data_IF_563680067704
#
_entry.id   IF_563680067704
#
_cell.length_a   1.000
_cell.length_b   1.000
_cell.length_c   1.000
_cell.angle_alpha   90.00
_cell.angle_beta   90.00
_cell.angle_gamma   90.00
#
_symmetry.space_group_name_H-M   'P 1'
#
loop_
_entity.id
_entity.type
_entity.pdbx_description
1 polymer ?
#
# COMPACT_ATOMS: atom_id res chain seq x y z
N UNK A 1 22.41 2.65 -35.30
CA UNK A 1 22.90 3.88 -34.07
C UNK A 1 21.59 3.90 -33.44
N UNK A 2 21.00 3.36 -32.26
CA UNK A 2 19.95 2.74 -31.86
C UNK A 2 19.37 3.84 -31.45
N UNK A 3 18.02 4.20 -31.89
CA UNK A 3 16.54 5.74 -31.67
C UNK A 3 16.81 5.46 -29.86
N UNK A 4 17.08 4.23 -29.18
CA UNK A 4 16.02 4.50 -27.55
C UNK A 4 16.80 5.50 -26.97
N UNK A 5 17.91 6.43 -27.29
CA UNK A 5 18.76 7.21 -26.50
C UNK A 5 17.99 8.44 -26.29
N UNK A 6 16.87 8.96 -26.62
CA UNK A 6 15.95 10.10 -25.66
C UNK A 6 14.34 10.22 -24.86
N UNK A 7 14.09 8.65 -25.16
CA UNK A 7 13.33 8.55 -24.53
C UNK A 7 13.64 6.99 -23.13
N UNK A 8 13.23 7.64 -22.13
CA UNK A 8 13.92 7.12 -20.84
C UNK A 8 12.13 6.02 -20.14
N UNK A 9 11.28 5.75 -20.49
CA UNK A 9 10.43 4.81 -19.89
C UNK A 9 9.70 3.69 -21.02
N UNK A 10 10.02 2.64 -19.99
CA UNK A 10 8.97 1.66 -20.81
C UNK A 10 7.86 1.18 -20.21
N UNK A 11 7.29 0.54 -20.66
CA UNK A 11 5.63 0.15 -19.81
C UNK A 11 5.54 -1.23 -20.07
N UNK A 12 4.85 -2.20 -19.27
CA UNK A 12 4.38 -3.10 -19.63
C UNK A 12 2.50 -3.12 -19.82
N UNK A 13 2.11 -3.89 -21.21
CA UNK A 13 0.84 -3.63 -21.34
C UNK A 13 0.35 -4.90 -20.72
N UNK A 14 -1.06 -5.19 -20.67
CA UNK A 14 -1.56 -6.13 -20.36
C UNK A 14 -1.60 -7.48 -20.98
N UNK A 15 -1.31 -7.66 -21.94
CA UNK A 15 -0.30 -8.16 -23.07
C UNK A 15 1.22 -9.29 -22.19
N UNK A 16 1.90 -8.21 -21.06
CA UNK A 16 3.13 -8.39 -21.09
C UNK A 16 3.94 -7.95 -22.54
N UNK A 17 3.87 -7.16 -23.06
CA UNK A 17 4.72 -6.76 -24.20
C UNK A 17 4.91 -5.43 -23.56
N UNK A 18 6.60 -4.95 -23.47
CA UNK A 18 6.74 -3.51 -23.59
C UNK A 18 6.48 -2.75 -24.67
N UNK A 19 5.53 -1.67 -23.98
CA UNK A 19 5.92 -0.23 -24.89
C UNK A 19 6.39 0.92 -25.02
N UNK A 20 7.30 1.81 -25.46
CA UNK A 20 7.58 3.07 -25.12
C UNK A 20 6.36 3.85 -24.52
N UNK A 21 6.86 4.00 -23.42
CA UNK A 21 5.94 5.41 -22.78
C UNK A 21 5.63 6.64 -23.70
N UNK A 22 4.25 6.71 -24.57
CA UNK A 22 4.56 8.04 -25.39
C UNK A 22 4.56 9.03 -24.68
N UNK A 23 5.25 10.60 -25.16
CA UNK A 23 5.75 11.63 -24.53
C UNK A 23 3.99 12.40 -24.69
N UNK A 24 3.92 12.69 -23.79
CA UNK A 24 2.33 13.19 -23.32
C UNK A 24 2.38 14.93 -23.51
N UNK A 25 3.73 15.72 -23.71
CA UNK A 25 3.67 16.88 -23.93
C UNK A 25 4.17 17.56 -22.15
N UNK A 26 3.94 16.83 -21.75
CA UNK A 26 4.22 17.40 -20.17
C UNK A 26 5.77 17.71 -19.48
N UNK A 27 5.43 19.26 -19.45
CA UNK A 27 6.55 19.63 -18.59
C UNK A 27 6.68 18.08 -17.38
N UNK A 28 7.53 18.50 -16.51
CA UNK A 28 8.09 18.02 -15.31
C UNK A 28 7.04 18.23 -14.35
N UNK A 29 7.23 19.81 -14.73
CA UNK A 29 6.40 20.60 -13.18
C UNK A 29 5.12 20.31 -13.65
N UNK A 30 4.39 20.41 -14.55
CA UNK A 30 2.76 19.67 -14.80
C UNK A 30 2.60 18.70 -14.23
N UNK A 31 3.72 17.06 -14.38
CA UNK A 31 3.68 15.78 -14.28
C UNK A 31 3.86 15.92 -12.91
N UNK A 32 4.32 16.65 -12.06
CA UNK A 32 4.49 16.96 -10.90
C UNK A 32 3.63 17.10 -10.10
N UNK A 33 2.50 18.23 -10.42
CA UNK A 33 1.43 18.83 -10.29
C UNK A 33 0.52 17.91 -9.92
N UNK A 34 0.14 17.15 -11.27
CA UNK A 34 -0.68 16.40 -11.53
C UNK A 34 -0.99 14.81 -10.64
N UNK A 35 0.29 14.18 -10.27
CA UNK A 35 0.55 13.10 -9.59
C UNK A 35 0.32 13.67 -8.10
N UNK A 36 0.61 14.73 -7.84
CA UNK A 36 -0.14 15.33 -6.13
C UNK A 36 -1.57 15.79 -6.51
N UNK A 37 -1.77 16.35 -7.25
CA UNK A 37 -3.47 16.08 -7.67
C UNK A 37 -4.10 14.81 -7.13
N UNK A 38 -3.78 14.39 -7.80
CA UNK A 38 -3.67 12.82 -8.07
C UNK A 38 -4.16 12.06 -6.91
N UNK A 39 -2.83 12.22 -6.00
CA UNK A 39 -2.84 11.79 -4.30
C UNK A 39 -3.84 12.76 -3.57
N UNK A 40 -4.40 13.55 -3.35
CA UNK A 40 -5.47 14.24 -2.72
C UNK A 40 -6.87 13.55 -3.32
N UNK A 41 -6.72 13.31 -4.56
CA UNK A 41 -8.35 12.66 -4.90
C UNK A 41 -8.44 10.81 -4.56
N UNK A 42 -6.55 10.47 -4.47
CA UNK A 42 -7.22 9.25 -3.62
C UNK A 42 -7.05 8.97 -2.47
N UNK A 43 -6.53 10.07 -1.83
CA UNK A 43 -6.62 9.73 -0.14
C UNK A 43 -7.22 11.21 0.48
N UNK A 44 -7.53 11.82 -0.19
CA UNK A 44 -8.30 13.27 1.01
C UNK A 44 -7.00 13.80 1.55
N UNK A 45 -6.14 13.68 2.03
CA UNK A 45 -5.55 14.60 3.13
C UNK A 45 -4.17 14.38 3.21
N UNK A 46 -3.36 15.39 3.62
CA UNK A 46 -2.10 15.20 3.24
C UNK A 46 -1.23 15.92 4.24
N UNK A 47 0.04 15.74 5.61
CA UNK A 47 0.46 16.91 5.77
C UNK A 47 1.81 16.61 4.68
N UNK A 48 2.64 17.92 4.68
CA UNK A 48 3.55 18.05 3.59
C UNK A 48 4.85 17.05 4.09
N UNK A 49 5.06 16.60 5.02
CA UNK A 49 6.00 16.18 4.93
C UNK A 49 5.63 14.21 4.98
N UNK A 50 3.98 13.97 5.25
CA UNK A 50 3.84 12.51 4.77
C UNK A 50 3.52 12.51 3.37
N UNK A 51 3.48 13.84 2.48
CA UNK A 51 3.21 13.89 1.31
C UNK A 51 4.63 13.32 0.42
N UNK A 52 5.39 14.41 1.17
CA UNK A 52 7.02 14.28 0.52
C UNK A 52 7.49 12.90 1.13
N UNK A 53 7.22 11.73 1.97
CA UNK A 53 7.65 10.56 2.18
C UNK A 53 6.84 9.93 1.02
N UNK A 54 5.77 9.72 0.88
CA UNK A 54 4.39 9.00 -0.32
C UNK A 54 4.83 9.06 -1.61
N UNK A 55 5.64 10.54 -1.69
CA UNK A 55 5.68 10.67 -3.51
C UNK A 55 7.39 10.78 -3.71
N UNK A 56 7.90 10.45 -2.95
CA UNK A 56 9.30 11.28 -2.66
C UNK A 56 9.69 12.21 -3.42
N UNK A 57 9.23 13.43 -2.99
CA UNK A 57 9.55 14.25 -4.08
C UNK A 57 10.24 15.13 -3.19
N UNK A 58 10.98 16.55 -3.62
CA UNK A 58 11.97 17.27 -2.29
C UNK A 58 10.57 18.01 -2.14
N UNK A 59 10.85 18.37 -0.53
CA UNK A 59 10.07 19.63 0.10
C UNK A 59 9.60 20.37 -0.10
N UNK A 60 10.86 21.13 -0.77
CA UNK A 60 10.63 22.51 -2.12
C UNK A 60 9.59 22.31 -2.92
N UNK A 61 9.96 21.25 -4.17
CA UNK A 61 8.83 21.41 -4.84
C UNK A 61 6.97 21.15 -4.34
N UNK A 62 7.13 19.85 -3.04
CA UNK A 62 6.15 19.81 -2.33
C UNK A 62 5.29 21.04 -1.84
N UNK A 63 6.31 22.04 -1.49
CA UNK A 63 5.67 23.27 -0.36
C UNK A 63 4.91 24.13 -1.63
N UNK A 64 5.79 24.73 -2.83
CA UNK A 64 5.31 25.24 -4.47
C UNK A 64 4.15 24.56 -4.88
N UNK A 65 4.12 23.26 -4.71
CA UNK A 65 2.62 22.46 -5.49
C UNK A 65 1.79 22.44 -4.64
N UNK A 66 1.85 22.59 -3.00
CA UNK A 66 0.50 22.75 -2.00
C UNK A 66 -0.18 24.23 -2.12
N UNK A 67 1.34 25.32 -2.32
CA UNK A 67 0.78 26.57 -2.37
C UNK A 67 -0.19 26.89 -3.54
N UNK A 68 0.57 26.47 -4.87
CA UNK A 68 -0.50 26.58 -5.91
C UNK A 68 -1.83 25.81 -5.93
N UNK A 69 -1.84 24.73 -5.24
CA UNK A 69 -3.39 24.37 -5.34
C UNK A 69 -4.06 24.74 -4.53
N UNK A 70 -3.50 25.58 -3.37
CA UNK A 70 -4.27 26.17 -1.94
C UNK A 70 -4.87 27.34 -2.86
N UNK A 71 -4.16 27.83 -3.81
CA UNK A 71 -4.63 29.02 -4.24
C UNK A 71 -5.46 29.23 -5.28
N UNK A 72 -5.23 28.04 -6.00
CA UNK A 72 -6.46 27.89 -7.14
C UNK A 72 -7.49 27.58 -6.15
N UNK A 73 -7.41 27.13 -5.04
CA UNK A 73 -8.81 26.42 -4.29
C UNK A 73 -9.48 25.22 -4.38
N UNK A 74 -8.09 24.35 -4.83
CA UNK A 74 -8.33 22.88 -5.23
C UNK A 74 -8.13 22.22 -3.55
N UNK A 75 -7.27 23.05 -2.86
CA UNK A 75 -6.83 22.17 -2.26
C UNK A 75 -7.33 23.53 -0.36
N UNK A 76 -7.40 22.97 0.56
CA UNK A 76 -7.63 24.13 2.15
C UNK A 76 -6.47 23.21 2.91
N UNK A 77 -6.56 24.38 3.63
CA UNK A 77 -4.87 23.88 5.11
C UNK A 77 -5.39 24.33 6.33
N UNK A 78 -5.28 23.59 7.30
CA UNK A 78 -5.77 23.43 8.07
C UNK A 78 -5.38 22.67 9.93
N UNK A 79 -5.41 22.63 11.15
CA UNK A 79 -4.91 21.96 11.71
C UNK A 79 -6.14 20.62 12.07
N UNK A 80 -6.43 19.45 10.91
CA UNK A 80 -7.60 19.31 10.66
C UNK A 80 -7.63 17.59 11.72
N UNK A 81 -6.81 17.47 12.29
CA UNK A 81 -6.86 16.44 13.14
C UNK A 81 -6.92 16.57 14.56
N UNK A 82 -8.11 15.86 15.39
CA UNK A 82 -8.17 16.23 16.79
C UNK A 82 -6.98 16.21 17.64
N UNK A 83 -5.94 16.94 18.39
CA UNK A 83 -4.86 16.23 18.75
C UNK A 83 -3.45 16.39 18.48
N UNK A 84 -3.52 17.03 17.48
CA UNK A 84 -2.66 16.82 16.35
C UNK A 84 -2.12 18.19 16.33
N UNK A 85 -0.59 18.84 16.36
CA UNK A 85 0.12 19.75 16.17
C UNK A 85 0.09 20.12 14.45
N UNK A 86 -0.16 19.36 13.71
CA UNK A 86 0.83 19.28 12.28
C UNK A 86 -0.62 20.00 11.55
N UNK A 87 0.24 20.67 10.66
CA UNK A 87 -0.73 21.07 9.69
C UNK A 87 -0.79 20.30 8.37
N UNK A 88 -2.21 19.93 7.89
CA UNK A 88 -2.41 19.52 7.00
C UNK A 88 -3.50 20.03 5.66
N UNK A 89 -3.35 19.64 4.63
CA UNK A 89 -3.92 19.76 3.34
C UNK A 89 -4.83 19.12 2.60
N UNK A 90 -6.19 18.69 3.02
CA UNK A 90 -7.50 18.56 2.24
C UNK A 90 -7.94 18.88 1.21
N UNK A 91 -9.14 17.98 0.17
CA UNK A 91 -9.35 18.33 -0.67
C UNK A 91 -10.93 19.63 -0.22
N UNK A 92 -10.69 20.63 -0.68
CA UNK A 92 -11.74 21.88 -1.00
C UNK A 92 -13.23 21.31 -0.82
N UNK A 93 -13.49 20.54 -1.57
CA UNK A 93 -14.73 19.67 -2.20
C UNK A 93 -15.04 18.58 -0.76
N UNK A 94 -13.95 18.42 -0.06
CA UNK A 94 -14.63 17.42 1.68
C UNK A 94 -14.70 18.08 2.27
N UNK A 95 -13.91 19.34 2.60
CA UNK A 95 -14.66 20.42 3.55
C UNK A 95 -16.43 20.60 4.13
N UNK A 96 -16.11 19.56 5.52
CA UNK A 96 -17.45 19.94 6.24
C UNK A 96 -18.49 18.60 5.55
N UNK A 97 -17.80 18.40 4.64
CA UNK A 97 -18.29 16.85 4.08
C UNK A 97 -18.54 15.81 5.29
N UNK A 98 -20.45 15.30 5.36
CA UNK A 98 -20.08 14.05 6.71
C UNK A 98 -19.83 12.90 5.14
N UNK A 99 -19.20 12.32 5.85
CA UNK A 99 -18.66 10.97 5.52
C UNK A 99 -19.84 9.59 5.81
N UNK A 100 -20.17 8.91 5.50
CA UNK A 100 -20.76 7.64 5.54
C UNK A 100 -19.50 6.84 6.23
N UNK A 101 -19.57 6.25 7.69
CA UNK A 101 -19.60 5.57 8.24
C UNK A 101 -19.30 3.96 7.78
N UNK A 102 -18.41 3.19 6.90
CA UNK A 102 -18.05 2.48 6.53
C UNK A 102 -18.11 1.20 7.44
N UNK A 103 -18.96 0.12 7.40
CA UNK A 103 -18.66 -0.55 8.69
C UNK A 103 -17.65 -1.89 8.36
N UNK A 104 -17.94 -2.18 6.91
CA UNK A 104 -17.33 -3.38 6.45
C UNK A 104 -15.80 -3.64 7.29
N UNK A 105 -15.46 -5.27 6.49
CA UNK A 105 -14.10 -5.76 6.99
C UNK A 105 -13.62 -5.62 5.76
N UNK A 106 -12.34 -5.27 5.53
CA UNK A 106 -11.12 -5.42 4.79
C UNK A 106 -10.00 -5.44 5.59
N UNK A 107 -9.15 -6.94 4.89
CA UNK A 107 -7.47 -7.44 4.68
C UNK A 107 -6.80 -5.89 4.09
N UNK A 108 -6.06 -5.40 4.86
CA UNK A 108 -5.09 -4.01 4.14
C UNK A 108 -3.64 -5.01 3.79
N UNK A 109 -2.92 -5.51 2.75
CA UNK A 109 -1.76 -6.15 2.99
C UNK A 109 -0.74 -5.31 3.04
N UNK A 110 0.56 -5.46 3.55
CA UNK A 110 1.52 -4.52 3.66
C UNK A 110 2.01 -4.15 2.20
N UNK A 111 1.85 -4.60 0.94
CA UNK A 111 2.40 -4.12 -0.52
C UNK A 111 1.15 -3.19 -0.91
N UNK A 112 0.16 -2.57 -0.34
CA UNK A 112 -0.80 -1.99 -0.42
C UNK A 112 -0.46 -0.32 -0.72
N UNK A 113 -0.56 0.67 -1.51
CA UNK A 113 -0.03 1.79 -1.21
C UNK A 113 -1.14 2.65 0.12
N UNK A 114 -2.69 2.22 0.14
CA UNK A 114 -3.16 2.54 1.52
C UNK A 114 -2.35 2.07 2.87
N UNK A 115 -2.00 0.82 2.70
CA UNK A 115 -1.11 0.20 4.04
C UNK A 115 0.11 1.43 4.23
N UNK A 116 0.68 1.94 3.17
CA UNK A 116 1.83 2.69 3.55
C UNK A 116 1.68 3.96 3.79
N UNK A 117 0.22 4.40 3.47
CA UNK A 117 -0.48 5.63 3.98
C UNK A 117 -1.23 5.72 5.46
N UNK A 118 -1.41 4.09 5.97
CA UNK A 118 -2.11 4.12 7.15
C UNK A 118 -0.62 3.86 8.07
N UNK A 119 0.84 3.70 7.67
CA UNK A 119 1.41 2.87 8.49
C UNK A 119 1.92 2.83 9.80
N UNK A 120 1.81 4.58 9.97
CA UNK A 120 2.08 5.07 11.34
C UNK A 120 1.06 4.54 12.20
N UNK A 121 0.20 4.75 11.80
CA UNK A 121 -1.76 4.36 12.70
C UNK A 121 -0.96 2.56 12.86
N UNK A 122 -1.11 1.59 12.07
CA UNK A 122 -0.85 0.53 12.07
C UNK A 122 0.30 -0.17 13.01
N UNK A 123 1.47 0.40 12.68
CA UNK A 123 2.43 0.39 13.42
C UNK A 123 2.37 0.98 14.97
N UNK A 124 1.40 1.88 15.50
CA UNK A 124 0.74 2.55 16.62
C UNK A 124 -0.27 1.31 17.56
N UNK A 125 -1.27 0.75 16.80
CA UNK A 125 -1.88 -0.20 16.84
C UNK A 125 -1.73 -1.45 17.17
N UNK A 126 -0.46 -2.40 16.25
CA UNK A 126 -0.61 -3.26 15.97
C UNK A 126 0.84 -3.75 16.55
N UNK A 127 2.15 -2.99 17.17
CA UNK A 127 3.26 -2.86 17.55
C UNK A 127 4.21 -3.04 16.24
N UNK A 128 3.84 -3.53 15.34
CA UNK A 128 4.51 -3.63 13.75
C UNK A 128 3.90 -3.49 12.80
N UNK A 129 4.71 -3.39 11.15
CA UNK A 129 4.26 -3.63 10.25
C UNK A 129 3.87 -4.91 9.54
N UNK A 130 2.03 -5.06 10.32
CA UNK A 130 1.79 -5.88 9.94
C UNK A 130 0.71 -6.21 8.65
N UNK A 131 -0.06 -7.23 8.57
CA UNK A 131 -1.50 -7.01 7.39
C UNK A 131 -2.49 -6.48 8.60
N UNK A 132 -3.48 -5.34 8.23
CA UNK A 132 -3.99 -5.12 9.30
C UNK A 132 -5.61 -5.79 8.58
N UNK A 133 -6.35 -5.90 9.61
CA UNK A 133 -7.89 -6.21 8.94
C UNK A 133 -8.76 -5.10 9.63
N UNK A 134 -9.19 -4.30 8.89
CA UNK A 134 -9.52 -2.94 9.04
C UNK A 134 -11.33 -3.37 9.20
N UNK A 135 -12.30 -2.65 10.06
CA UNK A 135 -13.82 -2.46 10.40
C UNK A 135 -13.79 -1.34 10.02
N UNK A 136 -14.58 -0.85 9.25
CA UNK A 136 -13.87 0.58 8.43
C UNK A 136 -13.06 1.14 8.98
N UNK A 137 -13.10 2.21 9.67
CA UNK A 137 -11.81 2.97 9.94
C UNK A 137 -10.98 2.54 11.15
N UNK A 138 -11.64 1.63 11.96
CA UNK A 138 -10.84 0.76 13.18
C UNK A 138 -9.59 -0.05 12.82
N UNK A 139 -8.52 -0.66 13.03
CA UNK A 139 -8.20 -2.44 13.02
C UNK A 139 -8.50 -2.47 14.26
N UNK A 140 -8.97 -3.84 13.88
CA UNK A 140 -9.88 -5.33 14.49
C UNK A 140 -8.77 -5.81 14.40
N UNK A 141 -8.18 -6.57 13.87
CA UNK A 141 -7.04 -7.34 14.13
C UNK A 141 -5.49 -7.35 13.00
N UNK A 142 -4.49 -8.28 13.15
CA UNK A 142 -3.49 -7.99 12.55
C UNK A 142 -2.93 -9.23 11.88
N UNK A 143 -2.10 -9.69 11.09
CA UNK A 143 -1.03 -11.00 11.38
C UNK A 143 0.09 -10.78 10.40
N UNK A 144 0.89 -11.50 10.76
CA UNK A 144 2.37 -11.58 9.94
C UNK A 144 1.70 -12.74 8.45
N UNK A 145 1.97 -12.06 7.41
CA UNK A 145 1.87 -12.03 5.81
C UNK A 145 1.04 -11.39 4.84
N UNK A 146 0.24 -12.69 4.33
CA UNK A 146 -0.14 -11.20 3.01
C UNK A 146 -1.31 -12.39 2.43
N UNK A 147 -2.17 -11.56 2.50
CA UNK A 147 -3.19 -12.25 1.14
C UNK A 147 -3.58 -12.18 -0.27
N UNK A 148 -2.70 -12.73 -1.70
CA UNK A 148 -2.91 -12.48 -2.17
C UNK A 148 -3.53 -13.45 -3.52
N UNK A 149 -4.50 -13.51 -4.86
CA UNK A 149 -4.55 -14.08 -5.39
C UNK A 149 -3.95 -15.28 -5.47
N UNK A 150 -1.99 -15.40 -5.72
CA UNK A 150 -1.42 -16.36 -6.07
C UNK A 150 -1.24 -16.90 -4.83
N UNK A 151 -1.66 -16.90 -3.41
CA UNK A 151 -1.25 -17.37 -2.24
C UNK A 151 -1.40 -16.66 -0.79
N UNK A 152 -1.47 -17.23 0.05
CA UNK A 152 -2.21 -16.74 1.70
C UNK A 152 -0.88 -17.37 2.47
N UNK A 153 -0.60 -16.44 3.38
CA UNK A 153 -0.12 -16.35 4.26
C UNK A 153 -0.38 -15.74 5.75
N UNK A 154 -0.74 -16.67 7.01
CA UNK A 154 -1.38 -15.81 7.96
C UNK A 154 -0.72 -16.37 9.17
N UNK A 155 0.26 -15.99 9.82
CA UNK A 155 1.14 -16.23 11.24
C UNK A 155 0.22 -15.53 12.22
N UNK A 156 0.70 -15.46 13.36
CA UNK A 156 0.34 -14.97 14.31
C UNK A 156 -0.73 -14.16 14.52
N UNK A 157 -1.94 -14.43 14.20
CA UNK A 157 -2.87 -13.84 14.04
C UNK A 157 -3.29 -13.05 15.29
N UNK A 158 -3.46 -11.63 15.22
CA UNK A 158 -4.08 -10.87 16.46
C UNK A 158 -5.79 -10.48 16.31
N UNK A 159 -6.49 -10.84 17.08
CA UNK A 159 -7.74 -10.78 16.61
C UNK A 159 -8.46 -11.00 17.08
N UNK A 160 -10.57 -10.80 17.17
CA UNK A 160 -11.71 -11.53 17.75
C UNK A 160 -11.36 -12.68 16.60
N UNK A 161 -12.96 -13.89 16.83
CA UNK A 161 -12.87 -15.10 16.27
C UNK A 161 -13.59 -14.82 14.66
N UNK A 162 -14.29 -13.95 14.73
CA UNK A 162 -15.21 -13.36 13.66
C UNK A 162 -13.86 -12.50 12.40
N UNK A 163 -13.32 -11.82 13.34
CA UNK A 163 -12.56 -11.60 12.04
C UNK A 163 -11.22 -12.49 11.71
N UNK A 164 -10.96 -13.53 12.26
CA UNK A 164 -9.87 -14.76 11.62
C UNK A 164 -10.78 -15.64 10.92
N UNK A 165 -12.11 -15.84 11.13
CA UNK A 165 -13.30 -16.11 9.81
C UNK A 165 -13.43 -15.13 9.11
N UNK A 166 -13.40 -14.73 9.35
CA UNK A 166 -13.48 -13.45 7.62
C UNK A 166 -11.78 -13.57 7.34
N UNK A 167 -10.89 -13.44 7.67
CA UNK A 167 -9.60 -13.61 7.02
C UNK A 167 -9.19 -14.92 6.35
N UNK A 168 -10.51 -15.61 7.00
CA UNK A 168 -10.30 -17.45 6.30
C UNK A 168 -11.07 -17.19 4.49
N UNK A 169 -11.74 -16.59 5.02
CA UNK A 169 -12.70 -16.86 3.79
C UNK A 169 -12.59 -15.91 2.78
N UNK A 170 -11.92 -14.33 3.17
CA UNK A 170 -11.12 -13.93 2.30
C UNK A 170 -9.88 -14.86 1.22
N UNK A 171 -8.99 -15.48 2.12
CA UNK A 171 -8.17 -16.46 1.24
C UNK A 171 -9.50 -17.28 0.70
N UNK A 172 -10.06 -17.41 1.00
CA UNK A 172 -10.96 -18.71 -0.08
C UNK A 172 -11.71 -18.06 -1.30
N UNK A 173 -11.67 -16.64 -1.10
CA UNK A 173 -12.23 -16.10 -1.84
C UNK A 173 -10.88 -15.80 -3.04
N UNK A 174 -10.06 -15.64 -2.68
CA UNK A 174 -8.76 -15.67 -3.89
C UNK A 174 -8.56 -17.08 -4.19
N UNK A 175 -9.25 -17.80 -4.02
CA UNK A 175 -8.90 -19.72 -4.54
C UNK A 175 -7.96 -20.12 -3.83
N UNK A 176 -7.48 -19.49 -2.80
CA UNK A 176 -6.19 -20.02 -1.74
C UNK A 176 -6.38 -20.44 -0.60
N UNK A 177 -6.10 -21.46 0.31
CA UNK A 177 -6.87 -22.34 1.37
C UNK A 177 -4.94 -21.70 2.36
N UNK A 178 -5.57 -21.41 2.93
CA UNK A 178 -4.49 -21.05 4.29
C UNK A 178 -3.93 -22.24 5.13
N UNK A 179 -2.47 -21.86 4.47
CA UNK A 179 -1.36 -23.11 4.36
C UNK A 179 -1.28 -23.21 6.31
N UNK A 180 -1.06 -24.54 7.29
CA UNK A 180 -0.57 -24.46 8.40
C UNK A 180 0.66 -24.88 8.36
N UNK A 181 1.75 -24.10 9.62
CA UNK A 181 3.30 -24.37 9.37
C UNK A 181 3.56 -25.40 9.23
N UNK A 182 2.57 -26.74 10.31
CA UNK A 182 3.08 -28.47 10.28
C UNK A 182 3.45 -28.85 9.07
N UNK A 183 3.31 -28.28 7.64
CA UNK A 183 3.53 -29.14 6.19
C UNK A 183 5.17 -28.68 6.00
N UNK A 184 5.59 -27.44 6.50
CA UNK A 184 7.16 -27.11 5.97
C UNK A 184 8.08 -27.87 6.69
N UNK A 185 7.98 -28.35 7.96
CA UNK A 185 9.12 -29.21 8.80
C UNK A 185 8.82 -31.06 7.88
N UNK A 186 7.99 -31.16 7.27
CA UNK A 186 8.03 -32.45 6.30
C UNK A 186 8.81 -32.45 5.18
N UNK A 187 8.21 -31.40 4.44
CA UNK A 187 8.94 -31.26 3.18
C UNK A 187 10.50 -31.30 3.12
N UNK A 188 11.09 -30.21 3.68
CA UNK A 188 12.20 -29.89 3.72
C UNK A 188 13.21 -30.95 4.67
N UNK A 189 13.33 -31.61 5.24
CA UNK A 189 14.01 -32.84 5.60
C UNK A 189 13.70 -33.90 4.64
N UNK A 190 12.44 -34.37 3.99
CA UNK A 190 12.43 -35.02 2.52
C UNK A 190 13.10 -34.75 1.60
N UNK A 191 13.26 -33.54 1.29
CA UNK A 191 14.32 -33.20 0.44
C UNK A 191 15.68 -33.05 0.52
N UNK A 192 15.96 -32.77 1.78
CA UNK A 192 17.42 -32.90 1.99
C UNK A 192 17.76 -34.25 2.41
N UNK A 193 16.96 -34.79 3.11
CA UNK A 193 17.41 -36.54 3.15
C UNK A 193 17.73 -37.19 1.71
N UNK A 194 16.45 -36.97 0.76
CA UNK A 194 16.72 -38.13 -0.44
C UNK A 194 18.00 -37.11 -1.49
N UNK A 195 18.64 -35.45 -1.16
CA UNK A 195 19.89 -35.29 -1.79
C UNK A 195 20.68 -35.87 -0.74
N UNK A 196 20.72 -36.03 0.36
CA UNK A 196 22.29 -36.61 0.85
C UNK A 196 22.47 -38.07 0.75
N UNK A 197 21.19 -39.16 0.22
CA UNK A 197 21.14 -40.31 0.46
C UNK A 197 21.72 -40.60 -1.29
N UNK A 198 21.39 -39.67 -2.33
CA UNK A 198 21.51 -39.72 -3.95
C UNK A 198 22.70 -39.16 -4.04
N UNK A 199 23.52 -38.83 -2.88
CA UNK A 199 25.21 -37.77 -3.38
C UNK A 199 25.71 -37.92 -2.12
N UNK A 200 25.93 -39.71 -1.97
CA UNK A 200 27.14 -39.73 -0.68
C UNK A 200 28.56 -39.12 -0.97
N UNK A 201 28.69 -38.41 -1.69
CA UNK A 201 30.34 -37.69 -2.09
C UNK A 201 30.80 -36.62 -1.93
N UNK A 202 30.06 -35.72 -1.17
CA UNK A 202 30.68 -34.41 -0.87
C UNK A 202 30.02 -34.09 0.59
N UNK A 203 32.01 -34.47 0.87
CA UNK A 203 32.09 -34.45 2.15
C UNK A 203 33.84 -33.80 1.78
#
# INVERSE_FOLDING_TARGET
>A
MSLLMPRSAIYLDRSSAYYLVPDNGMTKDEATEAVIRRHFEDFGIFSAERLAQFTYFRMGTIRSVLAKLEDEGFLIKGFLREGSSTLYWMLAADHGRKIDKVRDLMVLNTQDNLHVYFRDRIKEQCGATETAVFRGTEVVGSFKGKITASGAKVEEFKGAADVLRFVKMTASKYGVSLRKDSERESDEWDSMEFYLKSNPGIM
#
